data_IF_475301383080
#
_entry.id   IF_475301383080
#
_cell.length_a   1.000
_cell.length_b   1.000
_cell.length_c   1.000
_cell.angle_alpha   90.00
_cell.angle_beta   90.00
_cell.angle_gamma   90.00
#
_symmetry.space_group_name_H-M   'P 1'
#
loop_
_entity.id
_entity.type
_entity.pdbx_description
1 polymer ?
#
# COMPACT_ATOMS: atom_id res chain seq x y z
N UNK A 1 20.85 -112.60 -25.99
CA UNK A 1 20.75 -111.72 -26.90
C UNK A 1 20.43 -110.07 -25.86
N UNK A 2 21.88 -109.70 -25.79
CA UNK A 2 22.18 -108.07 -25.94
C UNK A 2 21.28 -107.08 -26.08
N UNK A 3 21.58 -106.12 -25.30
CA UNK A 3 22.49 -105.37 -24.95
C UNK A 3 22.69 -104.17 -25.35
N UNK A 4 22.06 -102.78 -25.10
CA UNK A 4 23.01 -101.92 -24.98
C UNK A 4 23.90 -100.60 -25.94
N UNK A 5 23.06 -99.68 -26.56
CA UNK A 5 24.35 -98.10 -25.87
C UNK A 5 23.66 -97.14 -26.62
N UNK A 6 23.58 -96.13 -26.45
CA UNK A 6 24.16 -94.64 -26.72
C UNK A 6 23.42 -93.75 -27.71
N UNK A 7 23.21 -92.28 -27.51
CA UNK A 7 23.76 -91.18 -26.89
C UNK A 7 22.93 -89.88 -27.82
N UNK A 8 23.17 -88.79 -26.18
CA UNK A 8 23.01 -87.70 -26.76
C UNK A 8 22.28 -86.69 -27.78
N UNK A 9 21.53 -85.73 -27.51
CA UNK A 9 21.89 -84.44 -26.99
C UNK A 9 20.73 -83.63 -26.22
N UNK A 10 20.81 -82.93 -25.71
CA UNK A 10 21.86 -81.85 -25.30
C UNK A 10 20.90 -80.11 -25.36
N UNK A 11 20.13 -80.17 -24.44
CA UNK A 11 19.79 -78.72 -23.67
C UNK A 11 19.75 -78.43 -22.45
N UNK A 12 20.91 -77.15 -22.57
CA UNK A 12 21.23 -76.38 -21.73
C UNK A 12 20.25 -75.09 -21.07
N UNK A 13 19.98 -75.07 -20.04
CA UNK A 13 19.30 -74.28 -19.31
C UNK A 13 19.80 -73.55 -19.06
N UNK A 14 19.28 -71.77 -19.51
CA UNK A 14 19.71 -70.64 -19.59
C UNK A 14 19.08 -69.97 -18.21
N UNK A 15 19.99 -69.82 -16.74
CA UNK A 15 19.72 -69.40 -15.22
C UNK A 15 19.26 -67.99 -15.56
N UNK A 16 17.82 -67.47 -15.24
CA UNK A 16 17.86 -65.97 -15.12
C UNK A 16 17.81 -65.70 -14.15
N UNK A 17 18.78 -65.12 -13.43
CA UNK A 17 19.22 -64.26 -12.04
C UNK A 17 17.84 -62.74 -12.15
N UNK A 18 16.93 -62.86 -11.72
CA UNK A 18 16.01 -61.56 -11.63
C UNK A 18 17.00 -60.43 -10.73
N UNK A 19 17.76 -59.78 -10.82
CA UNK A 19 18.00 -58.91 -9.62
C UNK A 19 16.85 -58.06 -9.31
N UNK A 20 16.56 -58.08 -8.32
CA UNK A 20 15.39 -56.71 -7.98
C UNK A 20 15.95 -56.26 -7.64
N UNK A 21 16.35 -54.62 -8.47
CA UNK A 21 16.75 -53.49 -7.71
C UNK A 21 16.11 -52.79 -6.87
N UNK A 22 16.36 -52.81 -5.75
CA UNK A 22 15.44 -51.84 -4.52
C UNK A 22 16.00 -50.56 -4.80
N UNK A 23 14.86 -49.77 -5.35
CA UNK A 23 14.88 -48.05 -5.84
C UNK A 23 14.49 -47.67 -4.54
N UNK A 24 15.67 -47.45 -3.43
CA UNK A 24 15.32 -46.30 -2.75
C UNK A 24 15.14 -44.95 -2.96
N UNK A 25 13.86 -44.60 -3.24
CA UNK A 25 13.80 -43.32 -3.27
C UNK A 25 13.99 -42.40 -1.68
N UNK A 26 15.19 -42.27 -2.08
CA UNK A 26 15.94 -40.99 -1.30
C UNK A 26 14.92 -39.56 -1.17
N UNK A 27 13.52 -39.85 -0.72
CA UNK A 27 12.84 -38.58 -0.40
C UNK A 27 13.84 -37.60 0.11
N UNK A 28 14.30 -36.46 -0.77
CA UNK A 28 14.08 -35.19 -0.99
C UNK A 28 12.89 -34.37 0.09
N UNK A 29 13.41 -34.51 1.35
CA UNK A 29 12.78 -33.63 2.07
C UNK A 29 13.38 -32.09 1.57
N UNK A 30 12.31 -31.74 0.73
CA UNK A 30 11.92 -30.28 0.68
C UNK A 30 12.39 -29.71 2.02
N UNK A 31 12.84 -28.90 2.25
CA UNK A 31 13.20 -27.65 3.49
C UNK A 31 12.49 -27.14 3.51
N UNK A 32 11.06 -27.09 3.99
CA UNK A 32 10.51 -26.27 3.59
C UNK A 32 10.38 -25.01 4.62
N UNK A 33 10.74 -23.92 4.54
CA UNK A 33 11.47 -23.05 5.08
C UNK A 33 10.13 -21.72 5.79
N UNK A 34 10.32 -21.14 6.72
CA UNK A 34 9.60 -19.91 7.39
C UNK A 34 9.91 -19.06 6.21
N UNK A 35 8.87 -18.74 5.87
CA UNK A 35 8.86 -17.19 4.53
C UNK A 35 7.45 -16.21 5.12
N UNK A 36 8.46 -14.80 5.41
CA UNK A 36 7.52 -13.54 5.33
C UNK A 36 7.43 -12.82 4.26
N UNK A 37 6.72 -12.01 3.88
CA UNK A 37 6.07 -11.35 2.81
C UNK A 37 7.00 -10.10 2.95
N UNK A 38 7.72 -9.77 2.01
CA UNK A 38 8.86 -8.73 1.98
C UNK A 38 8.83 -7.50 3.01
N UNK A 39 7.63 -6.92 2.82
CA UNK A 39 7.44 -5.70 3.57
C UNK A 39 7.88 -5.84 4.70
N UNK A 40 8.05 -7.20 5.32
CA UNK A 40 8.83 -7.40 6.27
C UNK A 40 10.47 -7.30 6.42
N UNK A 41 11.41 -5.87 6.63
CA UNK A 41 12.75 -5.92 6.40
C UNK A 41 13.11 -5.55 7.51
N UNK A 42 14.40 -5.39 7.54
CA UNK A 42 14.96 -4.16 8.40
C UNK A 42 14.78 -2.37 8.19
N UNK A 43 14.94 -2.15 9.30
CA UNK A 43 14.52 -0.69 9.50
C UNK A 43 13.13 -0.58 9.24
N UNK A 44 12.08 -1.71 9.21
CA UNK A 44 10.90 -1.23 9.34
C UNK A 44 9.88 -0.62 10.80
N UNK A 45 9.03 0.10 10.23
CA UNK A 45 7.72 1.23 11.52
C UNK A 45 6.84 0.27 11.33
N UNK A 46 6.60 -0.46 12.69
CA UNK A 46 5.42 -0.91 13.08
C UNK A 46 4.27 0.05 13.63
N UNK A 47 2.90 -0.25 13.48
CA UNK A 47 1.88 0.74 13.55
C UNK A 47 1.84 0.85 15.23
N UNK A 48 2.25 1.87 16.00
CA UNK A 48 2.12 1.89 17.33
C UNK A 48 0.34 2.25 17.66
N UNK A 49 0.06 2.02 19.12
CA UNK A 49 -1.16 1.81 19.35
C UNK A 49 -2.47 1.13 19.08
N UNK A 50 -2.07 0.06 18.16
CA UNK A 50 -3.10 -0.75 17.65
C UNK A 50 -2.35 -2.25 17.38
N UNK A 51 -2.98 -3.34 17.66
CA UNK A 51 -2.29 -4.65 17.36
C UNK A 51 -1.54 -4.77 16.65
N UNK A 52 -0.48 -5.52 16.49
CA UNK A 52 0.57 -5.49 15.31
C UNK A 52 0.69 -6.89 14.72
N UNK A 53 -0.17 -7.30 13.55
CA UNK A 53 -0.16 -8.59 12.71
C UNK A 53 1.45 -8.94 12.37
N UNK A 54 1.72 -10.12 12.53
CA UNK A 54 3.14 -10.84 11.95
C UNK A 54 2.15 -11.57 10.87
N UNK A 55 2.63 -12.00 9.65
CA UNK A 55 2.08 -12.93 8.99
C UNK A 55 3.08 -13.58 7.83
N UNK A 56 2.69 -14.75 7.59
CA UNK A 56 3.82 -15.37 6.43
C UNK A 56 3.30 -17.04 6.09
N UNK A 57 4.35 -17.49 5.86
CA UNK A 57 4.31 -19.24 5.50
C UNK A 57 4.93 -20.09 6.50
N UNK A 58 4.62 -21.34 6.72
CA UNK A 58 5.56 -22.58 7.04
C UNK A 58 4.98 -23.59 6.69
N UNK A 59 5.14 -24.62 7.09
CA UNK A 59 4.68 -26.33 7.00
C UNK A 59 3.10 -26.18 7.91
N UNK A 60 2.61 -26.85 6.96
CA UNK A 60 1.01 -26.94 8.20
C UNK A 60 1.24 -27.51 9.11
N UNK A 61 0.74 -27.14 10.50
CA UNK A 61 0.20 -27.62 11.24
C UNK A 61 1.61 -26.97 12.35
N UNK A 62 2.54 -26.49 11.83
CA UNK A 62 4.11 -25.76 12.45
C UNK A 62 3.32 -24.54 13.55
N UNK A 63 4.29 -24.60 14.62
CA UNK A 63 3.77 -23.66 15.49
C UNK A 63 4.84 -22.49 15.09
N UNK A 64 4.95 -21.42 14.96
CA UNK A 64 5.43 -20.18 14.83
C UNK A 64 5.31 -19.28 16.16
N UNK A 65 6.71 -18.75 16.60
CA UNK A 65 6.50 -17.82 17.73
C UNK A 65 7.28 -16.46 17.46
N UNK A 66 6.37 -15.86 17.21
CA UNK A 66 7.05 -14.31 16.78
C UNK A 66 7.16 -13.71 18.32
N UNK A 67 8.48 -13.06 18.73
CA UNK A 67 8.75 -11.93 19.32
C UNK A 67 9.22 -10.50 19.04
N UNK A 68 8.65 -9.56 19.76
CA UNK A 68 9.53 -7.87 19.03
C UNK A 68 9.68 -7.78 20.67
N UNK A 69 11.06 -7.94 20.96
CA UNK A 69 11.70 -7.58 21.66
C UNK A 69 11.41 -7.86 23.22
N UNK A 70 10.47 -7.77 24.20
CA UNK A 70 10.18 -8.47 25.23
C UNK A 70 8.42 -9.46 25.40
N UNK A 71 7.90 -8.91 24.17
CA UNK A 71 6.50 -9.59 23.54
C UNK A 71 7.44 -10.76 22.68
N UNK A 72 6.08 -11.85 23.23
CA UNK A 72 6.44 -13.06 22.37
C UNK A 72 5.13 -13.95 22.50
N UNK A 73 4.14 -14.13 21.39
CA UNK A 73 2.68 -14.38 20.90
C UNK A 73 3.39 -15.94 19.74
N UNK A 74 2.10 -16.64 19.97
CA UNK A 74 2.37 -18.08 19.39
C UNK A 74 1.15 -17.92 18.26
N UNK A 75 1.51 -18.88 17.06
CA UNK A 75 0.53 -18.59 16.07
C UNK A 75 0.56 -20.34 15.60
N UNK A 76 0.09 -21.04 14.65
CA UNK A 76 -0.12 -22.16 13.94
C UNK A 76 -0.48 -22.18 12.65
N UNK A 77 0.71 -22.57 11.54
CA UNK A 77 0.44 -22.81 10.48
C UNK A 77 -0.89 -23.62 9.72
N UNK A 78 -1.88 -23.32 9.11
CA UNK A 78 -3.22 -24.05 8.45
C UNK A 78 -2.75 -24.74 7.45
N UNK A 79 -3.72 -25.30 7.32
CA UNK A 79 -3.41 -26.43 6.16
C UNK A 79 -3.21 -26.13 4.86
N UNK A 80 -3.07 -24.46 4.69
CA UNK A 80 -2.34 -24.33 3.48
C UNK A 80 -1.04 -23.64 3.76
N UNK A 81 -0.36 -23.73 5.57
CA UNK A 81 0.76 -23.21 5.40
C UNK A 81 1.07 -21.87 6.34
N UNK A 82 -0.14 -21.62 6.18
CA UNK A 82 -0.71 -19.72 5.99
C UNK A 82 -0.53 -19.59 7.74
N UNK A 83 0.15 -18.89 8.14
CA UNK A 83 -0.33 -18.34 9.56
C UNK A 83 -0.24 -16.87 9.73
N UNK A 84 -0.89 -16.39 11.03
CA UNK A 84 -1.11 -15.02 11.55
C UNK A 84 -0.65 -14.81 13.05
N UNK A 85 0.10 -13.88 13.33
CA UNK A 85 0.05 -14.18 15.33
C UNK A 85 0.04 -12.27 15.29
N UNK A 86 -1.01 -11.96 16.20
CA UNK A 86 -0.92 -10.78 16.66
C UNK A 86 -0.65 -10.00 18.05
N UNK A 87 0.51 -9.47 17.99
CA UNK A 87 1.47 -8.85 18.73
C UNK A 87 0.14 -7.65 19.70
N UNK A 88 0.81 -7.73 21.00
CA UNK A 88 -0.55 -6.36 21.12
C UNK A 88 0.40 -5.10 21.12
N UNK A 89 -0.86 -4.24 21.32
CA UNK A 89 -0.27 -2.90 21.00
C UNK A 89 0.72 -2.51 21.93
N UNK A 90 1.02 -1.31 21.40
CA UNK A 90 2.72 -0.85 22.23
C UNK A 90 2.76 0.91 21.57
N UNK A 91 3.38 1.32 22.21
CA UNK A 91 3.28 2.84 22.22
C UNK A 91 4.56 3.25 21.54
N UNK A 92 4.61 4.04 20.53
CA UNK A 92 6.21 4.48 19.88
C UNK A 92 7.07 4.56 20.63
N UNK A 93 8.50 3.72 19.65
CA UNK A 93 9.85 3.81 20.60
C UNK A 93 10.64 2.46 19.26
N UNK A 94 11.59 2.03 20.23
CA UNK A 94 13.02 1.12 19.10
C UNK A 94 13.74 1.80 19.42
N UNK A 95 15.40 1.56 18.56
CA UNK A 95 15.03 0.37 17.82
C UNK A 95 14.59 -1.03 18.76
N UNK A 96 13.96 -1.96 18.29
CA UNK A 96 13.81 -3.39 18.25
C UNK A 96 14.23 -3.98 17.55
N UNK A 97 14.31 -5.51 18.17
CA UNK A 97 14.38 -6.91 16.99
C UNK A 97 13.11 -7.35 17.32
N UNK A 98 12.75 -7.92 15.55
CA UNK A 98 11.38 -8.83 15.27
C UNK A 98 12.17 -10.03 15.21
N UNK A 99 11.86 -11.41 15.75
CA UNK A 99 12.53 -12.42 15.50
C UNK A 99 11.16 -13.45 15.50
N UNK A 100 11.10 -14.18 14.22
CA UNK A 100 10.41 -15.40 14.12
C UNK A 100 10.81 -16.48 13.85
N UNK A 101 10.09 -17.56 14.73
CA UNK A 101 10.82 -19.01 14.43
C UNK A 101 9.43 -19.87 14.52
N UNK A 102 9.59 -20.74 13.61
CA UNK A 102 8.97 -21.67 12.93
C UNK A 102 10.04 -22.86 12.48
N UNK A 103 9.90 -23.54 11.39
CA UNK A 103 11.17 -24.61 11.24
C UNK A 103 12.36 -24.39 11.02
N UNK A 104 12.51 -22.87 10.04
CA UNK A 104 13.54 -21.96 10.56
C UNK A 104 13.16 -20.85 11.30
N UNK A 105 14.54 -19.60 11.32
CA UNK A 105 14.54 -18.71 11.99
C UNK A 105 14.60 -16.87 11.38
N UNK A 106 13.92 -16.20 11.39
CA UNK A 106 14.16 -15.02 10.92
C UNK A 106 14.24 -13.91 11.67
N UNK A 107 15.18 -13.08 11.81
CA UNK A 107 15.02 -11.79 12.86
C UNK A 107 15.47 -10.59 11.79
N UNK A 108 14.71 -9.84 11.94
CA UNK A 108 14.15 -8.26 11.40
C UNK A 108 14.96 -7.08 12.64
N UNK A 109 15.85 -6.24 12.05
CA UNK A 109 16.93 -5.71 13.61
C UNK A 109 16.40 -4.26 12.92
N UNK A 110 16.60 -3.85 14.02
CA UNK A 110 16.36 -2.03 14.02
C UNK A 110 14.56 -1.31 13.39
N UNK A 111 13.95 -2.05 14.56
CA UNK A 111 12.18 -2.24 13.73
C UNK A 111 12.23 -0.81 14.95
N UNK A 112 11.19 -0.07 14.42
CA UNK A 112 10.69 1.37 15.02
C UNK A 112 9.15 0.71 15.43
N UNK A 113 8.96 1.64 16.52
CA UNK A 113 7.08 1.68 16.53
C UNK A 113 6.85 2.51 16.61
N UNK A 114 5.68 3.11 15.66
CA UNK A 114 5.02 4.52 15.16
C UNK A 114 4.13 4.83 14.36
N UNK A 115 3.88 5.87 13.84
CA UNK A 115 3.37 6.35 12.71
C UNK A 115 3.18 5.46 11.50
N UNK A 116 2.22 4.94 10.64
CA UNK A 116 2.67 3.77 9.10
C UNK A 116 1.73 4.78 8.72
N UNK A 117 1.95 4.82 7.47
CA UNK A 117 0.71 6.10 6.23
C UNK A 117 0.93 5.32 5.36
N UNK A 118 0.24 5.01 4.29
CA UNK A 118 -0.30 4.39 3.01
C UNK A 118 0.12 5.95 1.96
N UNK A 119 1.01 5.85 1.25
CA UNK A 119 1.48 7.29 0.42
C UNK A 119 1.06 6.54 -0.93
N UNK A 120 0.19 6.97 -1.88
CA UNK A 120 -0.82 6.19 -2.71
C UNK A 120 -1.60 7.41 -3.24
N UNK A 121 -1.61 6.90 -5.25
CA UNK A 121 -2.23 7.66 -6.26
C UNK A 121 -1.59 7.35 -7.25
N UNK A 122 -1.17 8.97 -8.12
CA UNK A 122 -0.69 8.47 -9.36
C UNK A 122 0.62 9.89 -9.02
N UNK A 123 1.23 10.22 -10.08
CA UNK A 123 2.74 11.03 -11.07
C UNK A 123 2.58 12.05 -9.47
N UNK A 124 1.84 12.75 -8.83
CA UNK A 124 2.31 13.70 -7.83
C UNK A 124 2.40 12.82 -6.50
N UNK A 125 1.85 11.99 -6.65
CA UNK A 125 2.28 11.05 -5.07
C UNK A 125 3.70 10.44 -5.52
N UNK A 126 3.74 9.80 -6.31
CA UNK A 126 5.21 9.38 -6.56
C UNK A 126 6.13 10.92 -7.17
N UNK A 127 6.30 11.40 -7.03
CA UNK A 127 7.02 12.93 -7.31
C UNK A 127 8.30 12.61 -6.41
N UNK A 128 9.28 12.14 -6.66
CA UNK A 128 10.30 12.42 -5.88
C UNK A 128 10.95 13.66 -5.09
N UNK A 129 11.66 13.19 -4.29
CA UNK A 129 11.89 14.91 -3.42
C UNK A 129 13.14 14.95 -4.25
N UNK A 130 14.36 14.44 -5.08
CA UNK A 130 15.16 14.88 -5.95
C UNK A 130 14.80 15.69 -6.63
N UNK A 131 13.42 15.98 -7.28
CA UNK A 131 12.30 16.52 -8.75
C UNK A 131 11.85 17.89 -7.44
N UNK A 132 11.51 17.95 -6.19
CA UNK A 132 11.10 19.56 -5.90
C UNK A 132 11.63 20.11 -5.97
N UNK A 133 11.39 21.40 -5.47
CA UNK A 133 12.11 22.71 -5.24
C UNK A 133 12.74 22.59 -4.63
N UNK A 134 14.17 23.06 -4.25
CA UNK A 134 15.20 23.03 -3.17
C UNK A 134 15.56 21.81 -3.18
N UNK A 135 15.47 21.09 -4.21
CA UNK A 135 16.27 19.44 -3.68
C UNK A 135 17.42 19.61 -3.07
N UNK A 136 18.43 19.94 -4.04
CA UNK A 136 19.81 19.84 -2.90
C UNK A 136 19.93 19.73 -1.49
N UNK A 137 19.18 20.99 -1.31
CA UNK A 137 19.35 21.97 0.18
C UNK A 137 18.52 20.93 0.96
N UNK A 138 17.37 20.12 0.35
CA UNK A 138 16.28 19.16 1.06
C UNK A 138 16.92 17.84 1.00
N UNK A 139 17.43 17.55 0.35
CA UNK A 139 18.35 16.45 0.41
C UNK A 139 19.55 16.25 1.25
N UNK A 140 20.37 17.58 1.16
CA UNK A 140 21.96 17.94 1.68
C UNK A 140 21.01 17.79 3.40
N UNK A 141 19.85 18.07 3.87
CA UNK A 141 19.37 18.72 5.32
C UNK A 141 18.48 17.08 5.81
N UNK A 142 18.17 15.99 5.05
CA UNK A 142 17.49 15.20 5.38
C UNK A 142 17.96 14.39 6.29
N UNK A 143 18.27 14.54 7.45
CA UNK A 143 18.99 13.57 8.73
C UNK A 143 18.04 13.19 9.39
N UNK A 144 16.96 12.40 9.06
CA UNK A 144 15.82 12.31 9.77
C UNK A 144 16.06 10.20 9.84
N UNK A 145 16.79 9.80 10.68
CA UNK A 145 16.28 8.39 10.98
C UNK A 145 15.68 7.76 11.68
N UNK A 146 14.27 8.53 12.19
CA UNK A 146 13.22 7.99 12.64
C UNK A 146 11.73 8.21 11.37
N UNK A 147 12.07 8.64 10.46
CA UNK A 147 11.85 8.40 9.32
C UNK A 147 12.09 7.05 8.29
N UNK A 148 11.29 6.32 7.91
CA UNK A 148 11.60 5.01 7.06
C UNK A 148 10.35 5.07 5.48
N UNK A 149 10.78 4.75 4.83
CA UNK A 149 10.43 4.44 3.52
C UNK A 149 10.39 3.50 2.91
N UNK A 150 8.99 2.80 2.29
CA UNK A 150 9.10 1.53 1.52
C UNK A 150 8.66 2.07 0.17
N UNK A 151 9.61 1.46 -0.89
CA UNK A 151 8.98 1.39 -2.25
C UNK A 151 8.11 0.35 -2.40
N UNK A 152 6.82 0.35 -2.76
CA UNK A 152 6.14 -0.35 -3.85
C UNK A 152 6.17 -0.53 -4.70
N UNK A 153 6.62 -1.44 -5.62
CA UNK A 153 7.28 -1.56 -7.47
C UNK A 153 6.04 -1.86 -7.93
N UNK A 154 6.25 -0.97 -9.19
CA UNK A 154 4.68 -0.89 -10.07
C UNK A 154 4.57 -2.97 -10.96
N UNK A 155 3.39 -3.04 -9.82
CA UNK A 155 3.39 -4.56 -10.57
C UNK A 155 1.60 -4.69 -10.75
N UNK A 156 1.25 -4.48 -11.38
CA UNK A 156 -0.50 -5.07 -11.64
C UNK A 156 -0.47 -6.56 -11.62
N UNK A 157 -1.26 -6.88 -10.92
CA UNK A 157 -1.59 -8.58 -10.76
C UNK A 157 -3.40 -8.44 -11.30
N UNK A 158 -3.35 -9.69 -11.98
CA UNK A 158 -5.12 -10.56 -12.57
C UNK A 158 -5.59 -10.66 -11.21
N UNK A 159 -4.61 -11.38 -9.76
CA UNK A 159 -5.34 -11.55 -8.90
C UNK A 159 -4.82 -11.15 -7.27
N UNK A 160 -5.41 -11.33 -6.45
CA UNK A 160 -5.10 -10.16 -5.27
C UNK A 160 -3.84 -11.32 -4.68
N UNK A 161 -2.63 -10.93 -4.52
CA UNK A 161 -1.15 -11.17 -4.38
C UNK A 161 -1.20 -11.18 -2.72
N UNK A 162 -0.34 -11.67 -2.39
CA UNK A 162 -0.04 -11.90 -0.64
C UNK A 162 1.35 -11.09 -0.26
N UNK A 163 2.62 -11.29 -1.52
CA UNK A 163 3.21 -10.98 -1.38
C UNK A 163 3.92 -10.06 -2.49
N UNK A 164 4.83 -8.18 -1.84
CA UNK A 164 5.11 -7.55 -2.53
C UNK A 164 7.23 -7.89 -3.16
N UNK A 165 7.51 -7.94 -4.36
CA UNK A 165 8.70 -7.72 -4.07
C UNK A 165 9.35 -6.16 -3.68
N UNK A 166 9.65 -5.83 -2.86
CA UNK A 166 10.55 -4.91 -3.14
C UNK A 166 12.31 -4.89 -1.95
N UNK A 167 12.98 -3.66 -2.42
CA UNK A 167 14.06 -3.67 -1.87
C UNK A 167 14.11 -3.63 -0.42
N UNK A 168 12.70 -3.42 0.36
CA UNK A 168 12.50 -3.11 1.88
C UNK A 168 12.45 -1.66 2.21
N UNK A 169 12.82 -1.54 3.53
CA UNK A 169 12.56 0.02 4.36
C UNK A 169 14.09 0.35 3.86
N UNK A 170 14.02 1.62 4.05
CA UNK A 170 14.81 2.29 3.78
C UNK A 170 15.24 3.83 4.81
N UNK A 171 16.24 3.93 5.49
CA UNK A 171 16.42 4.76 6.69
C UNK A 171 16.28 6.37 5.51
N UNK A 172 16.01 7.28 6.37
CA UNK A 172 15.40 8.65 5.44
C UNK A 172 17.07 9.25 5.88
N UNK A 173 17.66 9.72 4.74
CA UNK A 173 19.52 10.11 4.85
C UNK A 173 19.53 10.97 3.89
N UNK A 174 20.13 11.79 3.65
CA UNK A 174 20.68 12.33 2.17
C UNK A 174 20.97 11.58 1.09
N UNK A 175 21.87 9.95 1.37
CA UNK A 175 21.90 8.98 0.38
C UNK A 175 20.34 8.70 -0.17
N UNK A 176 19.37 8.71 0.78
CA UNK A 176 17.89 7.98 0.27
C UNK A 176 17.05 8.52 0.21
N UNK A 177 16.59 9.62 0.22
CA UNK A 177 15.58 10.64 0.71
C UNK A 177 15.08 11.03 -0.55
N UNK A 178 16.33 11.44 -1.61
CA UNK A 178 16.05 11.75 -2.93
C UNK A 178 14.92 10.63 -4.08
N UNK A 179 14.81 9.26 -3.81
CA UNK A 179 13.65 8.47 -4.08
C UNK A 179 12.44 8.23 -3.43
N UNK A 180 12.37 8.80 -2.43
CA UNK A 180 10.94 8.67 -1.51
C UNK A 180 9.97 9.87 -2.22
N UNK A 181 8.78 9.10 -1.85
CA UNK A 181 7.71 9.98 -2.16
C UNK A 181 7.90 11.51 -1.48
N UNK A 182 7.83 12.87 -2.18
CA UNK A 182 8.23 13.83 -1.79
C UNK A 182 6.96 14.40 -0.87
N UNK A 183 5.84 14.09 -1.20
CA UNK A 183 4.65 14.67 -0.45
C UNK A 183 4.38 13.63 0.74
N UNK A 184 4.77 12.25 0.75
CA UNK A 184 4.52 11.37 1.92
C UNK A 184 6.27 11.97 2.87
N UNK A 185 6.74 12.13 2.58
CA UNK A 185 8.48 12.62 2.80
C UNK A 185 7.99 13.53 3.81
N UNK A 186 7.81 15.18 2.91
CA UNK A 186 7.17 16.38 3.33
C UNK A 186 5.96 15.86 4.65
N UNK A 187 4.97 15.37 4.16
CA UNK A 187 4.05 14.63 5.29
C UNK A 187 4.48 13.91 6.80
N UNK A 188 5.76 12.86 6.53
CA UNK A 188 5.79 12.23 7.66
C UNK A 188 6.77 13.38 8.27
N UNK A 189 7.92 14.60 7.76
CA UNK A 189 8.79 15.38 8.47
C UNK A 189 7.74 15.97 9.16
N UNK A 190 6.74 16.59 8.42
CA UNK A 190 5.41 17.30 9.99
C UNK A 190 5.27 16.97 10.90
N UNK A 191 4.69 15.49 10.60
CA UNK A 191 3.85 14.46 11.22
C UNK A 191 5.18 14.21 12.50
N UNK A 192 6.85 13.68 11.99
CA UNK A 192 7.67 13.87 13.61
C UNK A 192 8.19 14.83 14.07
N UNK A 193 8.12 16.14 13.74
CA UNK A 193 8.15 17.43 14.67
C UNK A 193 7.24 17.62 15.84
N UNK A 194 5.78 17.10 15.37
CA UNK A 194 4.62 17.81 15.92
C UNK A 194 3.96 16.85 16.82
N UNK A 195 5.01 15.26 16.65
CA UNK A 195 4.02 13.85 17.19
C UNK A 195 5.52 13.24 18.31
N UNK A 196 6.56 13.77 18.21
CA UNK A 196 8.48 13.28 18.24
C UNK A 196 8.17 11.58 18.22
N UNK A 197 7.71 11.25 17.12
CA UNK A 197 7.24 9.74 17.09
C UNK A 197 7.80 9.33 15.57
N UNK A 198 8.68 8.16 15.64
CA UNK A 198 9.07 7.52 14.17
C UNK A 198 7.45 7.18 13.10
N UNK A 199 7.90 7.65 12.09
CA UNK A 199 7.08 7.52 11.21
C UNK A 199 7.66 6.36 9.90
N UNK A 200 6.67 5.83 9.33
CA UNK A 200 6.64 4.60 8.22
C UNK A 200 5.66 5.21 7.40
N UNK A 201 6.32 5.86 6.37
CA UNK A 201 6.06 5.49 5.06
C UNK A 201 5.88 4.88 3.65
N UNK A 202 4.42 4.34 3.46
CA UNK A 202 4.28 2.75 2.43
C UNK A 202 4.02 3.40 0.80
N UNK A 203 5.00 3.97 0.33
CA UNK A 203 5.08 4.72 -0.80
C UNK A 203 4.40 3.37 -1.81
N UNK A 204 2.85 3.62 -2.52
CA UNK A 204 2.38 2.67 -3.29
C UNK A 204 1.71 3.34 -3.97
N UNK A 205 2.09 4.24 -4.92
CA UNK A 205 1.71 5.54 -6.12
C UNK A 205 2.21 4.22 -7.49
N UNK A 206 1.82 5.17 -8.53
CA UNK A 206 1.73 5.47 -9.86
C UNK A 206 1.64 6.45 -10.54
N UNK A 207 2.68 6.61 -11.58
CA UNK A 207 1.77 7.56 -12.45
C UNK A 207 1.41 7.50 -13.89
N UNK A 208 0.06 8.39 -13.90
CA UNK A 208 -0.66 8.35 -14.38
C UNK A 208 -2.36 7.48 -14.62
N UNK A 209 -2.09 6.87 -13.50
CA UNK A 209 -3.19 6.03 -13.09
C UNK A 209 -4.52 6.66 -12.83
N UNK A 210 -5.73 5.86 -13.18
CA UNK A 210 -7.04 6.15 -12.70
C UNK A 210 -7.09 5.89 -11.65
N UNK A 211 -8.20 6.26 -10.61
CA UNK A 211 -8.53 5.78 -9.14
C UNK A 211 -9.21 4.25 -9.21
N UNK A 212 -10.10 3.69 -10.32
CA UNK A 212 -10.11 2.35 -10.48
C UNK A 212 -9.39 1.37 -10.04
N UNK A 213 -8.23 1.23 -11.12
CA UNK A 213 -7.23 0.26 -10.29
C UNK A 213 -6.95 -0.26 -8.63
N UNK A 214 -7.33 1.12 -8.27
CA UNK A 214 -6.54 0.96 -6.90
C UNK A 214 -8.09 0.86 -5.65
N UNK A 215 -9.26 0.45 -6.41
CA UNK A 215 -10.21 0.03 -5.48
C UNK A 215 -10.42 -1.92 -5.83
N UNK A 216 -10.68 -1.72 -4.28
CA UNK A 216 -10.77 -3.42 -4.40
C UNK A 216 -12.53 -3.56 -4.46
N UNK A 217 -12.44 -4.80 -4.65
CA UNK A 217 -13.86 -5.21 -5.28
C UNK A 217 -15.16 -5.10 -4.29
N UNK A 218 -15.10 -4.99 -3.03
CA UNK A 218 -16.20 -4.80 -1.94
C UNK A 218 -16.35 -3.08 -1.89
N UNK A 219 -15.35 -2.26 -2.53
CA UNK A 219 -15.26 -0.90 -2.66
C UNK A 219 -16.71 -0.35 -3.65
N UNK A 220 -16.40 -0.89 -5.43
CA UNK A 220 -17.34 -1.17 -5.95
C UNK A 220 -18.78 -1.40 -5.57
N UNK A 221 -18.90 -2.74 -4.96
CA UNK A 221 -20.09 -3.13 -4.64
C UNK A 221 -20.85 -2.30 -3.52
N UNK A 222 -20.09 -1.42 -3.20
CA UNK A 222 -20.69 -0.62 -1.80
C UNK A 222 -21.22 0.93 -2.49
N UNK A 223 -20.93 0.73 -3.11
CA UNK A 223 -21.45 2.15 -4.23
C UNK A 223 -21.98 2.28 -5.43
N UNK A 224 -23.97 2.32 -5.32
CA UNK A 224 -24.60 1.81 -6.28
C UNK A 224 -24.49 2.53 -7.45
N UNK A 225 -23.84 4.18 -7.81
CA UNK A 225 -23.45 4.55 -9.24
C UNK A 225 -22.19 3.85 -9.37
N UNK A 226 -21.41 3.11 -9.38
CA UNK A 226 -20.69 2.27 -9.67
C UNK A 226 -21.13 1.16 -10.18
N UNK A 227 -22.12 0.47 -10.12
CA UNK A 227 -22.96 -0.93 -10.51
C UNK A 227 -22.39 -1.46 -11.52
N UNK A 228 -22.35 -0.44 -12.69
CA UNK A 228 -22.10 -1.12 -13.96
C UNK A 228 -20.14 -1.99 -13.87
N UNK A 229 -19.62 -1.19 -12.97
CA UNK A 229 -18.16 -2.45 -12.71
C UNK A 229 -18.28 -2.87 -12.07
N UNK A 230 -19.30 -2.54 -10.57
CA UNK A 230 -19.52 -4.02 -9.82
C UNK A 230 -20.26 -5.15 -10.21
N UNK A 231 -21.05 -5.00 -11.23
CA UNK A 231 -21.54 -6.26 -12.02
C UNK A 231 -20.36 -7.51 -12.87
N UNK A 232 -19.59 -6.24 -13.53
CA UNK A 232 -18.38 -7.34 -13.93
C UNK A 232 -16.53 -7.10 -13.27
N UNK A 233 -17.15 -7.37 -11.85
CA UNK A 233 -15.14 -7.43 -11.69
C UNK A 233 -14.77 -8.76 -11.79
N UNK A 234 -15.33 -10.01 -11.87
CA UNK A 234 -15.27 -11.14 -12.85
C UNK A 234 -14.20 -11.25 -14.14
N UNK A 235 -14.58 -9.99 -14.93
CA UNK A 235 -13.89 -9.32 -16.45
C UNK A 235 -12.91 -8.35 -15.80
N UNK A 236 -12.54 -8.42 -14.43
CA UNK A 236 -11.43 -7.73 -14.11
C UNK A 236 -10.10 -8.21 -13.81
N UNK A 237 -9.35 -7.74 -13.65
CA UNK A 237 -8.85 -6.94 -14.67
C UNK A 237 -8.61 -7.58 -15.83
N UNK A 238 -8.47 -6.60 -17.62
CA UNK A 238 -8.42 -6.48 -18.60
C UNK A 238 -7.14 -6.77 -19.11
N UNK A 239 -6.48 -7.48 -19.76
CA UNK A 239 -5.52 -8.31 -20.32
C UNK A 239 -5.32 -7.53 -21.89
N UNK A 240 -3.78 -7.28 -21.70
CA UNK A 240 -3.11 -6.82 -23.29
C UNK A 240 -3.07 -8.19 -24.02
N UNK A 241 -3.35 -8.52 -25.61
CA UNK A 241 -3.23 -8.87 -26.25
C UNK A 241 -2.10 -10.02 -25.73
N UNK A 242 -0.55 -9.65 -25.75
CA UNK A 242 0.25 -10.33 -24.93
C UNK A 242 -0.09 -10.84 -23.73
N UNK A 243 -0.87 -10.59 -23.10
CA UNK A 243 -1.15 -11.48 -21.57
C UNK A 243 -0.67 -10.68 -20.25
N UNK A 244 -0.07 -9.38 -20.65
CA UNK A 244 0.13 -8.52 -19.73
C UNK A 244 -1.20 -8.20 -19.40
N UNK A 245 -1.07 -7.52 -17.93
CA UNK A 245 -2.22 -7.11 -16.76
C UNK A 245 -2.05 -5.44 -17.71
N UNK A 246 -3.69 -4.50 -18.18
CA UNK A 246 -3.77 -3.58 -17.86
C UNK A 246 -3.63 -2.88 -16.82
N UNK A 247 -2.43 -2.27 -16.54
CA UNK A 247 -2.55 -1.48 -14.88
C UNK A 247 -3.66 -0.29 -15.08
N UNK A 248 -4.27 0.35 -15.88
CA UNK A 248 -5.84 0.73 -15.48
C UNK A 248 -6.53 0.03 -15.68
N UNK A 249 -6.61 -1.12 -15.93
CA UNK A 249 -8.09 -1.40 -15.12
C UNK A 249 -8.51 -1.71 -13.95
N UNK A 250 -9.42 -2.04 -13.51
CA UNK A 250 -10.15 -1.58 -12.19
C UNK A 250 -9.96 -3.56 -11.69
N UNK A 251 -9.18 -2.98 -10.20
CA UNK A 251 -8.95 -3.97 -9.51
C UNK A 251 -7.12 -4.32 -9.76
N UNK A 252 -6.35 -4.14 -10.88
CA UNK A 252 -5.05 -4.29 -11.06
C UNK A 252 -3.91 -3.92 -10.58
N UNK A 253 -4.31 -2.53 -9.93
CA UNK A 253 -3.37 -2.08 -9.27
C UNK A 253 -3.57 -2.72 -7.33
N UNK A 254 -4.94 -2.21 -7.04
CA UNK A 254 -5.07 -3.27 -5.59
C UNK A 254 -4.24 -4.65 -5.75
N UNK A 255 -5.17 -5.56 -6.81
CA UNK A 255 -4.66 -7.07 -6.56
C UNK A 255 -2.96 -6.96 -6.04
N UNK A 256 -2.02 -6.40 -6.83
CA UNK A 256 -0.60 -6.11 -6.72
C UNK A 256 -0.07 -5.49 -6.04
N UNK A 257 -0.35 -4.13 -5.63
CA UNK A 257 0.23 -3.43 -4.97
C UNK A 257 -0.03 -2.59 -3.48
N UNK A 258 -1.46 -3.13 -3.00
CA UNK A 258 -2.60 -2.78 -1.79
C UNK A 258 -3.11 -4.22 -1.03
N UNK A 259 -3.08 -5.09 -1.75
CA UNK A 259 -3.23 -6.44 -0.82
C UNK A 259 -2.58 -7.50 -0.39
N UNK A 260 -1.03 -7.23 -1.50
CA UNK A 260 -0.03 -8.01 -0.29
C UNK A 260 0.54 -7.20 1.07
N UNK A 261 -0.13 -5.80 1.28
CA UNK A 261 0.45 -4.58 2.45
C UNK A 261 -1.36 -5.54 3.44
N UNK A 262 -1.94 -5.84 3.45
CA UNK A 262 -2.63 -6.18 4.48
C UNK A 262 -2.23 -7.81 4.93
N UNK A 263 -2.94 -8.25 6.29
CA UNK A 263 -3.16 -7.06 6.86
C UNK A 263 -1.87 -5.71 8.09
N UNK A 264 -1.12 -5.68 7.00
CA UNK A 264 -0.32 -4.18 7.81
C UNK A 264 -1.16 -3.73 8.81
N UNK A 265 -0.62 -3.42 10.11
CA UNK A 265 -1.40 -2.27 10.87
C UNK A 265 -1.40 -0.81 10.53
N UNK A 266 -1.72 -0.22 9.94
CA UNK A 266 -1.35 1.16 9.56
C UNK A 266 -2.47 2.63 9.94
N UNK A 267 -2.03 3.40 10.38
CA UNK A 267 -3.18 4.48 10.83
C UNK A 267 -4.09 5.11 9.69
N UNK A 268 -3.35 5.54 8.96
CA UNK A 268 -3.93 6.07 7.64
C UNK A 268 -3.65 5.68 6.64
N UNK A 269 -4.30 6.72 5.22
CA UNK A 269 -4.00 6.55 3.88
C UNK A 269 -3.51 8.28 3.25
N UNK A 270 -2.46 8.41 3.00
CA UNK A 270 -2.62 9.98 1.92
C UNK A 270 -2.98 9.40 0.67
N UNK A 271 -3.88 10.26 -0.40
CA UNK A 271 -4.15 9.93 -1.44
C UNK A 271 -3.82 11.13 -2.52
N UNK A 272 -3.00 11.35 -3.66
CA UNK A 272 -2.89 12.27 -5.13
C UNK A 272 -3.35 11.73 -5.75
N UNK A 273 -4.69 12.26 -6.29
CA UNK A 273 -5.19 11.10 -7.55
C UNK A 273 -6.14 12.19 -8.04
N UNK A 274 -5.98 12.36 -9.45
CA UNK A 274 -7.41 12.46 -10.28
C UNK A 274 -7.37 13.06 -11.45
N UNK A 275 -5.85 13.68 -11.95
CA UNK A 275 -5.59 13.89 -13.28
C UNK A 275 -6.07 13.43 -14.17
N UNK A 276 -5.51 11.46 -14.43
CA UNK A 276 -6.49 10.81 -15.07
C UNK A 276 -7.67 10.46 -14.95
N UNK A 277 -8.65 10.47 -14.48
CA UNK A 277 -9.60 10.53 -13.94
C UNK A 277 -10.64 12.26 -14.17
N UNK A 278 -9.97 13.10 -14.72
CA UNK A 278 -10.47 14.50 -15.20
C UNK A 278 -11.37 14.54 -16.24
N UNK A 279 -12.77 14.87 -15.88
CA UNK A 279 -13.97 15.18 -17.21
C UNK A 279 -14.65 14.05 -16.44
N UNK A 280 -14.72 13.29 -15.09
CA UNK A 280 -15.41 12.51 -14.82
C UNK A 280 -17.27 13.64 -14.04
N UNK A 281 -16.28 14.58 -13.49
CA UNK A 281 -17.25 15.48 -12.56
C UNK A 281 -17.55 14.58 -11.45
N UNK A 282 -18.85 14.62 -11.02
CA UNK A 282 -19.50 13.99 -9.81
C UNK A 282 -19.14 12.34 -9.92
N UNK A 283 -19.39 11.65 -10.90
CA UNK A 283 -18.80 10.31 -11.01
C UNK A 283 -17.22 10.13 -10.00
N UNK A 284 -16.33 11.06 -9.74
CA UNK A 284 -15.16 10.86 -8.99
C UNK A 284 -15.79 10.79 -8.21
N UNK A 285 -16.63 11.66 -6.79
CA UNK A 285 -16.79 11.65 -5.71
C UNK A 285 -17.81 10.21 -5.48
N UNK A 286 -18.30 9.85 -6.63
CA UNK A 286 -18.47 8.15 -6.31
C UNK A 286 -17.58 6.99 -6.33
N UNK A 287 -16.86 7.44 -6.74
CA UNK A 287 -15.10 6.44 -6.98
C UNK A 287 -14.45 6.73 -5.92
N UNK A 288 -14.34 8.06 -5.32
CA UNK A 288 -14.07 8.37 -3.99
C UNK A 288 -14.52 7.42 -2.75
N UNK A 289 -16.17 7.94 -2.82
CA UNK A 289 -16.91 6.99 -1.77
C UNK A 289 -16.05 5.00 -1.77
N UNK A 290 -15.76 4.54 -2.61
CA UNK A 290 -15.60 3.27 -3.03
C UNK A 290 -14.20 3.13 -3.36
N UNK A 291 -13.62 3.68 -3.08
CA UNK A 291 -11.89 3.63 -2.83
C UNK A 291 -12.06 3.69 -1.64
N UNK A 292 -12.48 4.86 -0.48
CA UNK A 292 -12.41 4.77 0.88
C UNK A 292 -13.10 3.68 1.74
N UNK A 293 -14.18 3.40 1.28
CA UNK A 293 -15.13 2.24 2.07
C UNK A 293 -14.67 0.96 1.78
N UNK A 294 -13.86 0.82 0.73
CA UNK A 294 -13.15 -0.29 0.14
C UNK A 294 -11.95 -0.36 1.16
N UNK A 295 -10.88 0.52 1.00
CA UNK A 295 -10.06 0.05 1.79
C UNK A 295 -10.18 0.28 3.27
N UNK A 296 -11.08 0.94 3.87
CA UNK A 296 -11.47 0.63 5.20
C UNK A 296 -12.24 -0.52 5.54
N UNK A 297 -12.92 -1.30 4.77
CA UNK A 297 -13.26 -2.72 4.84
C UNK A 297 -12.24 -3.76 4.59
N UNK A 298 -11.02 -3.68 3.87
CA UNK A 298 -10.40 -4.81 3.65
C UNK A 298 -8.97 -4.55 4.73
N UNK A 299 -9.07 -3.37 5.43
CA UNK A 299 -7.84 -3.15 6.61
C UNK A 299 -8.93 -3.68 8.00
N UNK A 300 -10.12 -3.89 7.63
CA UNK A 300 -11.09 -3.54 9.09
C UNK A 300 -11.13 -2.37 9.62
N UNK A 301 -11.16 -1.44 9.32
CA UNK A 301 -11.06 -0.12 9.80
C UNK A 301 -11.73 0.61 9.39
N UNK A 302 -13.41 0.89 9.83
CA UNK A 302 -14.36 1.61 9.35
C UNK A 302 -14.01 2.88 9.64
N UNK A 303 -13.22 3.75 10.52
CA UNK A 303 -12.82 5.07 10.77
C UNK A 303 -11.56 5.44 10.29
N UNK A 304 -10.77 4.46 8.94
CA UNK A 304 -8.99 4.59 8.98
C UNK A 304 -9.19 6.01 7.54
N UNK A 305 -8.94 6.93 8.33
CA UNK A 305 -8.10 8.08 8.19
C UNK A 305 -7.62 8.31 6.41
N UNK A 306 -8.45 9.21 5.86
CA UNK A 306 -8.23 8.86 4.59
C UNK A 306 -7.76 10.62 4.00
N UNK A 307 -6.82 11.13 3.82
CA UNK A 307 -6.25 12.58 3.55
C UNK A 307 -5.91 12.63 2.12
N UNK A 308 -6.41 13.66 1.15
CA UNK A 308 -6.10 13.56 -0.32
C UNK A 308 -6.12 15.33 -0.65
N UNK A 309 -5.66 15.17 -2.05
CA UNK A 309 -5.27 16.14 -2.79
C UNK A 309 -6.03 16.82 -3.71
N UNK A 310 -6.26 18.09 -3.44
CA UNK A 310 -7.36 18.52 -4.44
C UNK A 310 -6.48 18.76 -5.66
N UNK A 311 -6.96 18.38 -7.12
CA UNK A 311 -6.05 18.80 -8.16
C UNK A 311 -4.95 20.04 -8.44
N UNK A 312 -3.87 20.75 -9.06
CA UNK A 312 -3.40 22.04 -9.20
C UNK A 312 -4.07 22.07 -10.79
N UNK A 313 -3.88 23.61 -10.24
CA UNK A 313 -4.78 24.11 -11.07
C UNK A 313 -4.09 24.31 -13.10
N UNK A 314 -3.61 23.24 -13.19
CA UNK A 314 -3.19 23.21 -14.66
C UNK A 314 -4.27 23.13 -15.73
N UNK A 315 -4.20 23.51 -17.07
CA UNK A 315 -4.82 23.59 -18.20
C UNK A 315 -4.64 22.08 -19.08
N UNK A 316 -5.49 21.77 -19.25
CA UNK A 316 -5.66 20.27 -20.01
C UNK A 316 -6.26 21.05 -21.13
N UNK A 317 -5.09 20.72 -21.94
CA UNK A 317 -5.46 21.38 -23.39
C UNK A 317 -6.27 20.34 -24.18
N UNK A 318 -7.50 21.04 -25.24
CA UNK A 318 -7.94 20.41 -25.89
C UNK A 318 -9.45 19.48 -25.29
N UNK A 319 -9.63 20.06 -23.80
CA UNK A 319 -10.79 19.42 -22.76
C UNK A 319 -11.47 20.69 -22.42
N UNK A 320 -13.06 20.47 -22.05
CA UNK A 320 -12.94 21.25 -21.58
C UNK A 320 -13.46 22.39 -20.32
N UNK A 321 -13.44 23.37 -20.54
CA UNK A 321 -12.68 24.16 -19.36
C UNK A 321 -13.50 23.85 -18.16
N UNK A 322 -14.69 23.13 -18.07
CA UNK A 322 -15.68 22.87 -17.19
C UNK A 322 -14.81 21.51 -16.25
N UNK A 323 -14.00 20.39 -17.22
CA UNK A 323 -13.47 19.28 -16.51
C UNK A 323 -12.36 19.78 -15.05
N UNK A 324 -11.93 20.71 -15.18
CA UNK A 324 -11.05 20.45 -13.68
C UNK A 324 -12.25 20.87 -12.80
N UNK A 325 -12.65 22.26 -12.62
CA UNK A 325 -13.61 22.77 -12.02
C UNK A 325 -14.78 21.51 -11.60
N UNK A 326 -15.02 20.44 -12.52
CA UNK A 326 -16.05 19.40 -12.15
C UNK A 326 -15.41 18.41 -11.16
N UNK A 327 -14.32 18.27 -11.27
CA UNK A 327 -13.34 17.12 -10.37
C UNK A 327 -13.09 18.14 -8.96
N UNK A 328 -12.84 19.17 -9.34
CA UNK A 328 -12.66 19.93 -8.17
C UNK A 328 -14.04 19.64 -6.52
N UNK A 329 -14.78 20.28 -7.44
CA UNK A 329 -15.95 19.92 -6.87
C UNK A 329 -16.47 18.50 -6.12
N UNK A 330 -16.10 17.47 -6.92
CA UNK A 330 -16.17 16.26 -6.49
C UNK A 330 -14.65 15.98 -5.51
N UNK A 331 -14.21 16.24 -5.48
CA UNK A 331 -13.08 16.37 -4.56
C UNK A 331 -13.36 16.81 -3.48
N UNK A 332 -14.13 18.17 -3.46
CA UNK A 332 -14.33 19.09 -2.34
C UNK A 332 -15.16 17.93 -1.71
N UNK A 333 -16.28 17.82 -2.31
CA UNK A 333 -17.92 16.35 -2.40
C UNK A 333 -17.54 15.68 -1.38
N UNK A 334 -15.89 14.78 -1.93
CA UNK A 334 -15.28 13.82 -0.95
C UNK A 334 -15.16 13.77 0.61
N UNK A 335 -15.52 15.39 1.08
CA UNK A 335 -15.16 15.78 2.97
C UNK A 335 -16.35 15.44 3.10
N UNK A 336 -17.52 15.32 2.99
CA UNK A 336 -18.91 14.74 3.31
C UNK A 336 -18.90 13.13 3.63
N UNK A 337 -17.57 12.32 3.35
CA UNK A 337 -17.00 10.81 4.27
C UNK A 337 -16.39 11.22 5.46
N UNK A 338 -17.29 10.43 6.20
CA UNK A 338 -16.51 11.04 7.74
C UNK A 338 -14.83 10.71 7.63
N UNK A 339 -14.07 10.72 8.07
CA UNK A 339 -12.35 10.42 8.68
C UNK A 339 -11.37 11.40 7.66
N UNK A 340 -12.30 12.20 6.64
CA UNK A 340 -11.41 12.55 5.94
C UNK A 340 -10.80 13.93 6.41
N UNK A 341 -9.89 14.71 4.80
CA UNK A 341 -9.93 16.00 4.55
C UNK A 341 -9.31 15.88 3.55
N UNK A 342 -9.11 17.11 3.11
CA UNK A 342 -8.56 17.84 1.79
C UNK A 342 -7.04 18.96 1.53
N UNK A 343 -6.22 18.62 1.55
CA UNK A 343 -5.42 19.59 0.93
C UNK A 343 -5.34 20.23 -0.42
N UNK A 344 -5.79 21.73 -0.32
CA UNK A 344 -5.99 22.52 -1.87
C UNK A 344 -4.45 22.73 -1.94
N UNK A 345 -4.39 22.99 -3.73
CA UNK A 345 -3.11 23.14 -4.06
C UNK A 345 -3.19 24.33 -5.32
N UNK A 346 -4.06 25.28 -4.81
CA UNK A 346 -4.83 25.99 -6.41
C UNK A 346 -4.04 27.14 -6.22
N UNK A 347 -3.12 27.43 -5.38
CA UNK A 347 -2.59 28.64 -4.58
C UNK A 347 -0.83 28.09 -4.66
N UNK A 348 -0.69 27.12 -4.51
CA UNK A 348 0.42 26.68 -4.76
C UNK A 348 1.39 25.89 -6.40
N UNK A 349 0.17 26.19 -6.40
CA UNK A 349 -0.11 25.41 -8.33
C UNK A 349 0.57 26.79 -9.73
N UNK A 350 0.29 25.86 -10.49
CA UNK A 350 0.47 26.96 -11.75
C UNK A 350 -0.21 26.44 -12.82
N UNK A 351 -1.14 26.81 -14.15
CA UNK A 351 -1.40 26.96 -15.32
C UNK A 351 -1.06 25.99 -16.22
N UNK A 352 0.48 25.77 -16.21
CA UNK A 352 1.19 25.93 -17.12
C UNK A 352 1.85 24.21 -16.41
N UNK A 353 2.01 23.84 -15.48
CA UNK A 353 2.95 22.47 -14.68
C UNK A 353 1.84 21.84 -14.38
N UNK A 354 1.55 20.71 -14.62
CA UNK A 354 0.94 18.95 -13.89
C UNK A 354 1.04 18.61 -12.63
N UNK A 355 2.79 19.02 -12.70
CA UNK A 355 3.32 18.39 -11.75
C UNK A 355 4.01 19.37 -10.54
N UNK A 356 3.06 20.78 -10.32
CA UNK A 356 4.03 21.31 -9.36
C UNK A 356 4.89 21.11 -8.45
N UNK A 357 6.13 22.07 -8.48
CA UNK A 357 7.39 21.43 -7.49
C UNK A 357 7.32 21.41 -5.87
N UNK A 358 6.34 22.82 -5.68
CA UNK A 358 6.08 22.45 -4.23
C UNK A 358 5.35 21.46 -3.83
N UNK A 359 6.01 20.70 -3.23
CA UNK A 359 5.51 19.43 -2.67
C UNK A 359 5.71 19.35 -1.05
N UNK A 360 6.65 20.24 -0.21
CA UNK A 360 6.80 21.19 0.37
C UNK A 360 5.32 21.02 1.24
N UNK A 361 4.68 22.02 0.48
CA UNK A 361 3.57 22.16 1.29
C UNK A 361 2.49 22.04 0.91
N UNK A 362 2.47 20.93 -0.10
CA UNK A 362 1.37 19.67 -0.22
C UNK A 362 1.24 18.87 1.07
N UNK A 363 2.53 18.38 1.41
CA UNK A 363 2.78 17.16 2.56
C UNK A 363 2.51 18.03 3.83
N UNK A 364 2.96 19.27 3.67
CA UNK A 364 2.49 20.33 4.99
C UNK A 364 0.95 19.94 5.55
N UNK A 365 0.09 20.79 4.93
CA UNK A 365 -1.05 20.66 4.25
C UNK A 365 -1.95 19.56 5.04
N UNK A 366 -1.59 18.18 4.15
CA UNK A 366 -1.85 17.33 4.63
C UNK A 366 -1.72 16.62 6.09
N UNK A 367 -0.56 17.26 6.60
CA UNK A 367 0.13 17.01 8.19
C UNK A 367 -0.86 17.76 9.01
N UNK A 368 -1.05 19.16 8.89
CA UNK A 368 -2.13 19.34 9.45
C UNK A 368 -3.34 18.96 9.21
N UNK A 369 -3.48 18.43 8.69
CA UNK A 369 -5.36 17.75 8.45
C UNK A 369 -4.94 16.27 9.85
N UNK A 370 -4.16 15.83 10.02
CA UNK A 370 -3.95 14.83 10.29
C UNK A 370 -3.88 14.87 11.90
N UNK A 371 -2.58 16.24 11.93
CA UNK A 371 -2.69 16.39 13.54
C UNK A 371 -3.82 17.06 13.85
N UNK A 372 -5.06 17.70 13.21
CA UNK A 372 -6.19 18.28 14.23
C UNK A 372 -7.07 17.35 14.02
N UNK A 373 -7.37 16.27 12.90
CA UNK A 373 -8.41 15.07 13.17
C UNK A 373 -7.90 14.12 13.46
N UNK A 374 -6.82 13.50 13.11
CA UNK A 374 -6.47 12.14 13.50
C UNK A 374 -5.66 12.39 15.07
N UNK A 375 -5.60 13.27 15.46
CA UNK A 375 -4.50 12.96 16.79
C UNK A 375 -4.91 14.65 17.66
N UNK A 376 -5.99 14.98 17.17
CA UNK A 376 -6.47 15.48 17.93
C UNK A 376 -5.56 17.19 18.54
N UNK A 377 -4.66 17.80 17.67
CA UNK A 377 -3.72 18.55 18.22
C UNK A 377 -4.40 19.84 17.80
N UNK A 378 -4.43 21.00 18.90
CA UNK A 378 -5.33 22.20 18.55
C UNK A 378 -4.27 23.12 17.38
N UNK A 379 -5.18 22.54 16.51
CA UNK A 379 -4.19 22.97 15.26
C UNK A 379 -5.54 24.08 14.59
N UNK A 380 -5.29 25.63 15.31
CA UNK A 380 -6.42 26.74 14.17
C UNK A 380 -6.40 26.43 13.22
N UNK A 381 -5.61 26.64 12.26
CA UNK A 381 -5.70 26.60 10.65
C UNK A 381 -5.14 25.50 10.40
N UNK A 382 -6.04 24.19 9.75
CA UNK A 382 -5.92 23.36 9.18
C UNK A 382 -6.18 22.90 8.02
N UNK A 383 -7.08 23.66 7.28
CA UNK A 383 -7.83 24.01 6.17
C UNK A 383 -7.72 24.82 5.38
N UNK A 384 -7.89 24.74 4.54
CA UNK A 384 -8.07 26.19 3.72
C UNK A 384 -9.80 26.93 3.80
N UNK A 385 -9.93 27.57 3.07
CA UNK A 385 -11.78 28.22 2.83
C UNK A 385 -12.43 27.15 2.72
N UNK A 386 -13.38 26.85 2.89
CA UNK A 386 -14.68 25.63 3.10
C UNK A 386 -15.42 26.48 2.81
N UNK A 387 -16.45 26.86 1.64
CA UNK A 387 -17.40 27.00 1.19
C UNK A 387 -18.77 26.80 2.00
N UNK A 388 -19.43 27.53 2.77
CA UNK A 388 -20.35 26.87 3.13
C UNK A 388 -21.75 27.16 2.58
N UNK A 389 -21.66 28.44 2.70
CA UNK A 389 -23.61 29.32 1.98
C UNK A 389 -22.91 30.66 1.62
N UNK A 390 -24.18 31.04 0.64
CA UNK A 390 -23.80 32.37 0.32
C UNK A 390 -25.28 33.46 0.25
N UNK A 391 -25.51 34.38 1.08
CA UNK A 391 -26.68 35.34 0.88
C UNK A 391 -26.39 36.15 0.20
N UNK A 392 -27.30 36.75 -0.63
CA UNK A 392 -27.58 37.72 -1.43
C UNK A 392 -28.41 38.79 -0.53
N UNK A 393 -27.49 40.03 -0.36
CA UNK A 393 -28.19 41.15 0.38
C UNK A 393 -28.45 42.39 -0.65
N UNK A 394 -29.40 42.75 -0.85
CA UNK A 394 -29.61 43.83 -2.14
C UNK A 394 -28.81 43.58 -3.12
N UNK A 395 -28.09 44.37 -3.13
CA UNK A 395 -26.63 44.73 -4.15
C UNK A 395 -25.47 43.73 -3.68
N UNK A 396 -25.48 43.58 -2.52
CA UNK A 396 -24.29 42.70 -1.85
C UNK A 396 -24.15 40.42 -1.78
N UNK A 397 -23.06 39.83 -1.90
CA UNK A 397 -23.20 38.84 -1.58
C UNK A 397 -22.25 38.49 -0.08
N UNK A 398 -22.93 38.13 0.61
CA UNK A 398 -22.11 37.59 1.97
C UNK A 398 -21.84 36.19 2.00
N UNK A 399 -20.58 35.46 2.07
CA UNK A 399 -19.76 34.41 1.62
C UNK A 399 -19.63 33.96 2.93
N UNK A 400 -20.06 32.88 3.58
CA UNK A 400 -19.87 32.14 4.82
C UNK A 400 -19.19 30.94 4.50
N UNK A 401 -18.32 30.70 5.50
CA UNK A 401 -16.95 29.48 4.95
C UNK A 401 -17.28 28.58 6.58
N UNK A 402 -16.89 27.43 6.17
CA UNK A 402 -16.78 26.82 7.76
C UNK A 402 -15.23 26.60 8.67
N UNK A 403 -14.67 26.75 7.45
CA UNK A 403 -13.03 27.68 7.86
C UNK A 403 -12.15 28.77 6.74
N UNK A 404 -11.74 29.86 7.31
CA UNK A 404 -11.34 30.74 6.41
C UNK A 404 -9.96 30.28 6.34
N UNK A 405 -9.17 29.85 6.35
CA UNK A 405 -7.76 29.48 6.44
C UNK A 405 -7.39 30.38 7.07
#
# INVERSE_FOLDING_TARGET
MTGSFLSRTGIGRRSFFVAMAMVFAGGVSAWAELKLPAIFSDHMVLQREKPIPVWGWDNPGTEVTVTLGDQSVKARADAQGRWKATLPARAAGGPLELTVKGTSEKAFRDVLIGEVWICSGQSNMEWPVAAVMNAKEEIASANYPRIRHIKIPHTPAATPQDDVKTAGWQVCSPKTVGGFTAVGYFYGRNLLQQLDCPIGLIGSNWGGTRIEPWTPPVGFQSVPALKEIADKLDEYPTKRPNGSIVHQSPLALYNGMIHPLIPYAVRGAIWYQGESNNGEGMLYYEKMKALISGWRKVWNEPELPFYYVQLAPFRYGGRSPLDLPGIWEAQLKALSVPHTGMAVTVDIGNVKDIHPRNKQEVGRRLALWALARTYGKPIAVYSGPLYRKMEVEGNKVRLFFDHTG
#
